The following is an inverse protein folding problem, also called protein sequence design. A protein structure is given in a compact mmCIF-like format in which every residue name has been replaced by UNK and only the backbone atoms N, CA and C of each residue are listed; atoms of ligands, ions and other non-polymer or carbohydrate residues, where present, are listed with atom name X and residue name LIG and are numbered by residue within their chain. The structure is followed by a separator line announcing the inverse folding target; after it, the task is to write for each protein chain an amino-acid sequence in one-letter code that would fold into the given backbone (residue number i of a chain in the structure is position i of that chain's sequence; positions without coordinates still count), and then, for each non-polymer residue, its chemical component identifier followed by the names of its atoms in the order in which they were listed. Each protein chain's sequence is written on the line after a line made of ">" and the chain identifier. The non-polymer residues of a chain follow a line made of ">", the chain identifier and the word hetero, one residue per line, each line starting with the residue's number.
data_IF_925331495306
#
_entry.id   IF_925331495306
#
_cell.length_a   1.000
_cell.length_b   1.000
_cell.length_c   1.000
_cell.angle_alpha   90.00
_cell.angle_beta   90.00
_cell.angle_gamma   90.00
#
_symmetry.space_group_name_H-M   'P 1'
#
loop_
_entity.id
_entity.type
_entity.pdbx_description
1 polymer ?
#
# COMPACT_ATOMS: atom_id res chain seq x y z
N UNK A 1 -18.33 -3.01 -10.98
CA UNK A 1 -18.24 -2.31 -12.55
C UNK A 1 -19.27 -1.78 -11.89
N UNK A 2 -19.55 -0.20 -13.10
CA UNK A 2 -20.51 0.64 -13.03
C UNK A 2 -20.24 1.31 -14.47
N UNK A 3 -21.34 1.33 -15.60
CA UNK A 3 -21.35 1.75 -16.40
C UNK A 3 -21.93 2.97 -16.75
N UNK A 4 -21.62 3.84 -17.43
CA UNK A 4 -22.75 5.30 -17.89
C UNK A 4 -23.89 4.37 -18.62
N UNK A 5 -25.06 5.07 -18.67
CA UNK A 5 -26.66 4.76 -19.31
C UNK A 5 -26.61 4.78 -20.97
N UNK A 6 -25.49 6.09 -21.08
CA UNK A 6 -25.38 6.28 -22.43
C UNK A 6 -23.74 6.82 -22.65
N UNK A 7 -23.57 6.70 -24.00
CA UNK A 7 -22.31 6.80 -24.49
C UNK A 7 -21.75 7.86 -24.51
N UNK A 8 -20.62 8.35 -24.20
CA UNK A 8 -19.43 9.51 -24.04
C UNK A 8 -19.78 10.05 -25.70
N UNK A 9 -20.21 11.24 -25.10
CA UNK A 9 -19.93 12.60 -26.77
C UNK A 9 -18.50 12.93 -26.31
N UNK A 10 -17.96 13.16 -27.74
CA UNK A 10 -16.86 13.92 -27.95
C UNK A 10 -16.42 14.48 -27.23
N UNK A 11 -15.50 15.49 -26.56
CA UNK A 11 -15.01 16.17 -25.69
C UNK A 11 -15.96 16.77 -24.72
N UNK A 12 -16.85 15.56 -24.24
CA UNK A 12 -17.86 15.87 -22.71
C UNK A 12 -17.44 15.17 -22.23
N UNK A 13 -16.78 15.71 -20.81
CA UNK A 13 -15.77 14.67 -19.62
C UNK A 13 -17.20 13.95 -18.60
N UNK A 14 -16.70 12.76 -18.82
CA UNK A 14 -17.32 12.13 -17.57
C UNK A 14 -16.46 12.34 -16.91
N UNK A 15 -16.91 12.56 -15.03
CA UNK A 15 -16.56 12.48 -13.79
C UNK A 15 -16.82 11.99 -12.68
N UNK A 16 -16.51 11.11 -11.65
CA UNK A 16 -17.09 10.73 -10.59
C UNK A 16 -15.65 11.31 -9.45
N UNK A 17 -16.70 11.73 -8.85
CA UNK A 17 -16.09 12.07 -6.59
C UNK A 17 -15.73 10.80 -6.18
N UNK A 18 -14.68 10.78 -5.59
CA UNK A 18 -14.43 9.72 -4.71
C UNK A 18 -14.82 10.19 -3.43
N UNK A 19 -16.41 9.13 -2.64
CA UNK A 19 -16.73 9.65 -1.47
C UNK A 19 -16.16 8.89 -0.07
N UNK A 20 -16.16 7.47 -0.81
CA UNK A 20 -15.81 6.59 0.30
C UNK A 20 -14.19 5.65 -0.14
N UNK A 21 -13.23 5.73 0.76
CA UNK A 21 -12.28 4.41 0.60
C UNK A 21 -12.23 3.30 1.75
N UNK A 22 -12.66 2.31 1.88
CA UNK A 22 -12.54 1.19 2.33
C UNK A 22 -11.06 0.41 2.55
N UNK A 23 -10.34 0.77 3.27
CA UNK A 23 -9.08 0.51 3.32
C UNK A 23 -8.99 -1.01 3.61
N UNK A 24 -10.09 -1.63 4.06
CA UNK A 24 -10.54 -3.23 3.82
C UNK A 24 -9.82 -4.11 2.78
N UNK A 25 -10.12 -3.45 1.75
CA UNK A 25 -10.19 -3.68 0.08
C UNK A 25 -9.20 -3.25 -0.24
N UNK A 26 -7.68 -4.52 -0.63
CA UNK A 26 -7.25 -3.93 -1.45
C UNK A 26 -7.38 -4.17 -2.73
N UNK A 27 -6.92 -2.95 -3.82
CA UNK A 27 -6.60 -3.16 -5.06
C UNK A 27 -7.29 -1.40 -5.56
N UNK A 28 -6.65 -1.11 -7.00
CA UNK A 28 -6.61 0.19 -7.26
C UNK A 28 -8.19 0.37 -7.63
N UNK A 29 -9.24 1.75 -7.68
CA UNK A 29 -10.00 1.81 -8.44
C UNK A 29 -9.34 1.34 -9.93
N UNK A 30 -10.51 1.36 -10.63
CA UNK A 30 -10.37 1.69 -12.04
C UNK A 30 -11.22 2.57 -12.94
N UNK A 31 -11.10 3.53 -13.67
CA UNK A 31 -11.61 4.05 -14.84
C UNK A 31 -11.26 4.00 -15.89
N UNK A 32 -12.13 4.30 -17.17
CA UNK A 32 -12.21 3.82 -18.24
C UNK A 32 -13.00 3.59 -19.34
N UNK A 33 -12.95 2.79 -20.27
CA UNK A 33 -14.22 3.09 -21.06
C UNK A 33 -14.78 1.82 -21.80
N UNK A 34 -15.89 1.81 -22.25
CA UNK A 34 -16.31 0.31 -22.56
C UNK A 34 -16.58 0.80 -24.30
N UNK A 35 -15.50 -0.14 -25.42
CA UNK A 35 -16.26 0.00 -26.67
C UNK A 35 -17.37 -0.67 -26.99
N UNK A 36 -18.36 -1.39 -26.59
CA UNK A 36 -19.38 -1.87 -26.55
C UNK A 36 -21.19 -1.41 -25.97
N UNK A 37 -22.00 -1.42 -26.14
CA UNK A 37 -23.22 -0.88 -25.69
C UNK A 37 -23.22 -2.39 -24.29
N UNK A 38 -23.50 -1.89 -22.90
CA UNK A 38 -23.76 -2.64 -21.35
C UNK A 38 -24.41 -3.38 -21.79
N UNK A 39 -26.27 -3.46 -22.23
CA UNK A 39 -27.21 -3.41 -22.15
C UNK A 39 -27.40 -5.09 -21.92
N UNK A 40 -26.67 -6.48 -23.14
CA UNK A 40 -26.46 -7.31 -23.70
C UNK A 40 -25.19 -8.37 -22.58
N UNK A 41 -24.44 -7.48 -21.73
CA UNK A 41 -23.04 -8.15 -22.06
C UNK A 41 -23.22 -8.71 -20.40
N UNK A 42 -23.10 -9.89 -19.98
CA UNK A 42 -22.67 -10.36 -18.47
C UNK A 42 -21.38 -9.66 -18.04
N UNK A 43 -21.42 -9.07 -17.19
CA UNK A 43 -20.33 -8.33 -16.75
C UNK A 43 -19.42 -9.62 -15.97
N UNK A 44 -18.14 -9.60 -16.12
CA UNK A 44 -17.39 -10.52 -14.53
C UNK A 44 -17.29 -9.49 -13.79
N UNK A 45 -16.17 -10.10 -12.78
CA UNK A 45 -16.16 -9.62 -11.34
C UNK A 45 -15.58 -8.45 -11.32
N UNK A 46 -14.26 -8.51 -12.16
CA UNK A 46 -13.53 -7.61 -12.53
C UNK A 46 -13.87 -6.89 -14.07
N UNK A 47 -13.54 -5.65 -14.39
CA UNK A 47 -13.04 -5.12 -15.67
C UNK A 47 -11.87 -6.10 -16.43
N UNK A 48 -11.08 -6.21 -15.68
CA UNK A 48 -9.67 -6.46 -15.85
C UNK A 48 -9.65 -8.11 -16.77
N UNK A 49 -10.86 -8.49 -16.52
CA UNK A 49 -11.01 -9.93 -17.22
C UNK A 49 -12.38 -9.70 -18.60
N UNK A 50 -12.58 -8.32 -19.02
CA UNK A 50 -13.17 -8.11 -19.92
C UNK A 50 -12.23 -8.38 -21.59
N UNK A 51 -12.12 -9.15 -21.80
CA UNK A 51 -11.29 -9.38 -23.09
C UNK A 51 -12.46 -9.00 -24.45
N UNK A 52 -13.67 -7.97 -24.70
CA UNK A 52 -13.40 -7.21 -25.64
C UNK A 52 -13.16 -5.17 -25.64
N UNK A 53 -13.34 -5.06 -26.35
CA UNK A 53 -12.93 -3.72 -26.63
C UNK A 53 -13.47 -3.21 -24.81
N UNK A 54 -12.03 -2.48 -23.88
CA UNK A 54 -12.38 -2.03 -22.90
C UNK A 54 -11.13 -1.30 -22.83
N UNK A 55 -10.96 -0.54 -22.34
CA UNK A 55 -9.36 0.28 -21.88
C UNK A 55 -9.80 0.88 -20.67
N UNK A 56 -8.69 0.43 -19.68
CA UNK A 56 -8.96 0.76 -18.01
C UNK A 56 -7.97 1.52 -17.75
N UNK A 57 -8.05 2.64 -17.12
CA UNK A 57 -6.94 3.10 -16.22
C UNK A 57 -7.23 2.47 -14.47
N UNK A 58 -5.43 1.66 -14.56
CA UNK A 58 -5.50 1.33 -13.06
C UNK A 58 -4.62 1.89 -12.55
N UNK A 59 -4.08 2.43 -11.14
CA UNK A 59 -3.51 2.59 -10.53
C UNK A 59 -2.27 3.70 -11.51
N UNK A 60 -0.80 3.72 -12.56
CA UNK A 60 -0.56 4.68 -12.78
C UNK A 60 -0.02 3.63 -14.72
N UNK A 61 -0.84 2.63 -14.64
CA UNK A 61 -1.11 1.88 -15.83
C UNK A 61 -2.39 2.03 -16.77
N UNK A 62 -1.96 2.06 -18.02
CA UNK A 62 -3.43 1.60 -19.08
C UNK A 62 -3.26 0.16 -19.57
N UNK A 63 -4.77 -0.23 -19.56
CA UNK A 63 -4.86 -1.82 -19.81
C UNK A 63 -6.04 -1.71 -20.66
N UNK A 64 -5.64 -2.01 -22.09
CA UNK A 64 -6.56 -3.21 -23.31
C UNK A 64 -6.86 -4.21 -23.16
N UNK A 65 -8.14 -4.13 -22.78
CA UNK A 65 -8.61 -5.70 -22.82
C UNK A 65 -8.33 -7.07 -22.00
N UNK A 66 -7.66 -6.28 -20.78
CA UNK A 66 -7.05 -6.80 -20.09
C UNK A 66 -5.64 -6.97 -19.96
N UNK A 67 -4.82 -6.56 -21.43
CA UNK A 67 -3.47 -6.53 -21.52
C UNK A 67 -2.76 -5.24 -21.37
N UNK A 68 -1.53 -5.07 -20.38
CA UNK A 68 -1.49 -3.85 -20.06
C UNK A 68 -0.71 -3.15 -21.79
N UNK A 69 -1.25 -2.23 -21.65
CA UNK A 69 -0.11 -1.35 -23.09
C UNK A 69 0.36 -0.19 -22.46
N UNK A 70 0.28 0.62 -21.32
CA UNK A 70 0.94 1.64 -21.27
C UNK A 70 1.20 1.49 -19.40
N UNK A 71 2.31 2.29 -18.62
CA UNK A 71 2.53 2.27 -17.52
C UNK A 71 3.22 3.46 -17.31
N UNK A 72 3.58 4.24 -16.12
CA UNK A 72 3.87 5.55 -15.45
C UNK A 72 2.38 6.74 -15.92
N UNK A 73 1.44 6.05 -16.87
CA UNK A 73 0.72 7.07 -17.18
C UNK A 73 -0.11 7.67 -15.99
N UNK A 74 -0.25 9.16 -16.02
CA UNK A 74 -0.92 10.02 -15.44
C UNK A 74 -0.58 9.61 -13.66
N UNK A 75 -1.37 10.32 -12.80
CA UNK A 75 -1.09 10.04 -10.91
C UNK A 75 -1.70 8.72 -11.22
N UNK A 76 -0.79 7.90 -9.68
CA UNK A 76 -1.07 7.05 -9.35
C UNK A 76 -2.65 6.99 -8.77
N UNK A 77 -3.46 6.06 -9.31
CA UNK A 77 -4.90 5.67 -8.79
C UNK A 77 -5.13 4.94 -7.60
N UNK A 78 -4.12 4.45 -6.94
CA UNK A 78 -3.87 3.83 -5.72
C UNK A 78 -3.80 4.96 -4.60
N UNK A 79 -3.30 6.19 -5.08
CA UNK A 79 -3.06 7.48 -4.23
C UNK A 79 -4.66 8.51 -4.11
N UNK A 80 -5.80 7.78 -4.36
CA UNK A 80 -6.46 8.66 -4.31
C UNK A 80 -6.83 9.01 -2.94
N UNK A 81 -7.56 9.77 -2.87
CA UNK A 81 -8.21 10.40 -1.23
C UNK A 81 -10.00 11.15 -1.61
N UNK A 82 -10.58 10.77 -0.51
CA UNK A 82 -11.63 11.54 -0.78
C UNK A 82 -11.69 12.79 -0.77
N UNK A 83 -12.46 13.09 -1.56
CA UNK A 83 -12.86 14.58 -2.24
C UNK A 83 -12.22 14.54 -3.80
N UNK A 84 -11.07 13.85 -3.94
CA UNK A 84 -10.10 13.85 -5.29
C UNK A 84 -11.47 13.52 -6.52
N UNK A 85 -11.22 14.28 -7.36
CA UNK A 85 -12.19 13.92 -8.63
C UNK A 85 -11.95 13.68 -10.10
N UNK A 86 -11.80 12.24 -10.35
CA UNK A 86 -10.99 11.45 -11.40
C UNK A 86 -11.99 11.69 -12.41
N UNK A 87 -11.83 11.99 -13.96
CA UNK A 87 -12.41 12.43 -15.15
C UNK A 87 -11.89 11.75 -16.26
N UNK A 88 -12.67 11.06 -17.69
CA UNK A 88 -12.51 11.00 -18.39
C UNK A 88 -12.83 11.72 -19.77
N UNK A 89 -12.25 11.69 -20.64
CA UNK A 89 -13.06 12.41 -22.07
C UNK A 89 -12.41 11.43 -23.13
N UNK A 90 -13.00 11.25 -24.00
CA UNK A 90 -12.28 10.86 -25.63
C UNK A 90 -12.81 12.33 -26.47
N UNK A 91 -11.49 12.73 -27.18
CA UNK A 91 -11.04 13.94 -27.49
C UNK A 91 -11.34 13.78 -29.10
N UNK A 92 -11.00 14.93 -29.94
CA UNK A 92 -11.15 15.07 -31.15
C UNK A 92 -10.79 13.68 -31.77
N UNK A 93 -9.59 13.33 -31.82
CA UNK A 93 -9.01 12.56 -32.44
C UNK A 93 -9.02 11.51 -32.00
N UNK A 94 -10.36 11.06 -31.13
CA UNK A 94 -10.45 9.68 -30.88
C UNK A 94 -9.40 9.25 -29.59
N UNK A 95 -8.92 10.08 -28.91
CA UNK A 95 -7.88 9.32 -27.65
C UNK A 95 -8.79 9.73 -26.60
N UNK A 96 -8.28 8.55 -25.64
CA UNK A 96 -8.79 8.46 -24.55
C UNK A 96 -7.71 9.55 -23.17
N UNK A 97 -8.55 10.23 -22.58
CA UNK A 97 -7.50 11.30 -21.82
C UNK A 97 -8.09 11.12 -20.39
N UNK A 98 -7.54 11.16 -19.38
CA UNK A 98 -8.02 11.38 -17.73
C UNK A 98 -7.81 12.43 -17.25
N UNK A 99 -8.30 13.15 -16.88
CA UNK A 99 -8.54 14.12 -16.01
C UNK A 99 -8.15 13.96 -14.37
N UNK A 100 -7.48 14.65 -13.74
CA UNK A 100 -7.58 14.66 -12.61
C UNK A 100 -7.33 15.66 -11.49
N UNK A 101 -8.21 15.92 -10.74
CA UNK A 101 -9.01 17.51 -10.26
C UNK A 101 -8.57 18.46 -10.96
N UNK A 102 -9.71 17.93 -12.22
CA UNK A 102 -9.64 19.00 -13.13
C UNK A 102 -8.71 19.58 -14.30
N UNK A 103 -8.00 18.67 -13.96
CA UNK A 103 -6.04 18.72 -14.98
C UNK A 103 -5.69 17.53 -15.56
N UNK A 104 -5.64 17.94 -16.65
CA UNK A 104 -5.47 16.95 -18.27
C UNK A 104 -4.24 16.04 -18.07
N UNK A 105 -4.07 14.88 -17.85
CA UNK A 105 -3.09 14.02 -17.35
C UNK A 105 -2.55 13.19 -18.83
N UNK A 106 -2.84 13.67 -20.10
CA UNK A 106 -2.60 13.28 -21.40
C UNK A 106 -3.16 12.11 -21.96
N UNK A 107 -2.83 11.54 -22.86
CA UNK A 107 -2.94 10.16 -23.89
C UNK A 107 -3.14 9.34 -23.09
N UNK A 108 -4.20 8.48 -22.50
CA UNK A 108 -4.11 6.98 -22.18
C UNK A 108 -3.88 6.44 -23.26
N UNK A 109 -4.75 6.54 -24.19
CA UNK A 109 -4.93 5.33 -25.06
C UNK A 109 -4.93 6.23 -26.57
N UNK A 110 -4.76 5.88 -27.92
CA UNK A 110 -5.34 6.43 -29.05
C UNK A 110 -6.23 5.09 -29.76
N UNK A 111 -6.48 5.86 -31.01
CA UNK A 111 -7.43 5.19 -31.42
C UNK A 111 -8.65 4.22 -31.12
N UNK A 112 -9.55 4.71 -30.05
CA UNK A 112 -10.70 4.20 -29.42
C UNK A 112 -11.98 4.41 -30.57
N UNK A 113 -12.86 3.51 -29.96
CA UNK A 113 -14.04 3.13 -30.55
C UNK A 113 -14.98 4.57 -30.22
N UNK A 114 -15.91 5.06 -31.22
CA UNK A 114 -16.14 6.40 -31.53
C UNK A 114 -17.35 6.37 -31.03
N UNK A 115 -18.32 4.90 -30.66
CA UNK A 115 -19.03 5.31 -29.28
C UNK A 115 -18.67 4.22 -28.48
N UNK A 116 -18.19 4.87 -27.14
CA UNK A 116 -17.75 3.95 -26.30
C UNK A 116 -18.73 4.36 -24.78
N UNK A 117 -18.64 4.13 -24.03
CA UNK A 117 -19.43 4.21 -22.52
C UNK A 117 -18.40 4.41 -21.49
N UNK A 118 -19.00 5.31 -20.47
CA UNK A 118 -17.68 5.39 -19.61
C UNK A 118 -17.81 4.28 -18.33
N UNK A 119 -16.39 4.05 -17.80
CA UNK A 119 -16.50 2.74 -17.11
C UNK A 119 -16.22 3.15 -15.73
N UNK A 120 -16.53 2.89 -14.27
CA UNK A 120 -15.22 2.55 -13.19
C UNK A 120 -15.68 1.13 -12.94
N UNK A 121 -14.85 0.59 -12.30
CA UNK A 121 -14.33 -0.24 -11.58
C UNK A 121 -14.14 0.01 -9.96
N UNK A 122 -15.54 -0.03 -9.20
CA UNK A 122 -15.48 0.12 -7.76
C UNK A 122 -14.96 -1.19 -7.06
N UNK A 123 -14.13 -2.33 -7.87
CA UNK A 123 -13.77 -3.58 -7.17
C UNK A 123 -12.20 -3.51 -6.96
N UNK A 124 -11.85 -2.86 -5.05
CA UNK A 124 -11.16 -2.13 -4.70
C UNK A 124 -11.49 -1.30 -3.32
N UNK A 125 -10.32 -0.07 -3.24
CA UNK A 125 -10.11 0.56 -1.79
C UNK A 125 -11.38 1.28 -2.47
N UNK A 126 -11.92 1.77 -3.15
CA UNK A 126 -12.61 2.64 -3.54
C UNK A 126 -14.43 1.89 -3.77
N UNK A 127 -15.14 2.10 -2.92
CA UNK A 127 -16.25 1.21 -3.00
C UNK A 127 -17.89 2.11 -2.95
N UNK A 128 -17.67 3.97 -3.13
CA UNK A 128 -18.14 4.52 -3.21
C UNK A 128 -17.49 5.86 -3.98
N UNK A 129 -18.91 6.04 -5.40
CA UNK A 129 -18.43 7.30 -6.05
C UNK A 129 -19.74 8.26 -6.36
N UNK A 130 -19.25 9.46 -6.50
CA UNK A 130 -20.26 10.30 -7.34
C UNK A 130 -20.37 10.51 -8.37
N UNK A 131 -21.29 10.92 -9.17
CA UNK A 131 -21.03 11.90 -11.05
C UNK A 131 -20.84 13.01 -10.34
N UNK A 132 -19.94 13.70 -10.53
CA UNK A 132 -20.38 14.89 -11.15
C UNK A 132 -20.92 15.71 -11.80
N UNK A 133 -21.64 16.62 -11.83
CA UNK A 133 -22.55 17.27 -12.90
C UNK A 133 -21.62 18.00 -13.75
N UNK A 134 -21.79 18.22 -15.25
CA UNK A 134 -21.21 19.37 -15.69
C UNK A 134 -22.18 20.38 -15.75
N UNK A 135 -21.60 21.17 -15.80
CA UNK A 135 -22.09 22.70 -15.36
C UNK A 135 -22.32 22.83 -16.64
N UNK A 136 -22.52 22.27 -17.62
CA UNK A 136 -22.59 22.48 -19.43
C UNK A 136 -23.67 22.03 -20.01
N UNK A 137 -24.32 21.08 -19.38
CA UNK A 137 -25.93 20.36 -20.03
C UNK A 137 -27.30 20.73 -18.81
N UNK A 138 -27.34 21.60 -18.98
CA UNK A 138 -28.71 22.42 -18.61
C UNK A 138 -29.81 21.90 -20.26
N UNK A 139 -30.33 21.19 -20.19
CA UNK A 139 -31.74 21.04 -20.82
C UNK A 139 -32.00 22.12 -20.08
N UNK A 140 -32.71 23.06 -19.84
CA UNK A 140 -33.78 23.81 -19.38
C UNK A 140 -35.07 23.06 -19.14
N UNK A 141 -35.36 22.57 -17.73
CA UNK A 141 -37.04 22.39 -18.22
C UNK A 141 -37.73 23.77 -18.11
N UNK A 142 -38.73 24.06 -18.78
CA UNK A 142 -39.24 25.05 -19.08
C UNK A 142 -40.41 24.98 -17.15
N UNK A 143 -40.12 26.04 -16.81
CA UNK A 143 -41.72 26.75 -16.46
C UNK A 143 -42.33 27.84 -16.83
N UNK A 144 -43.56 28.30 -17.28
CA UNK A 144 -43.88 29.53 -17.58
C UNK A 144 -44.47 30.23 -16.13
N UNK A 145 -44.07 31.49 -16.40
CA UNK A 145 -44.67 32.66 -15.68
C UNK A 145 -44.33 33.14 -14.73
N UNK A 146 -43.97 34.13 -14.65
CA UNK A 146 -44.08 35.57 -13.69
C UNK A 146 -43.31 36.47 -12.32
N UNK A 147 -42.60 37.35 -13.14
CA UNK A 147 -42.32 38.67 -12.31
C UNK A 147 -41.28 38.60 -11.08
N UNK A 148 -40.05 38.89 -10.91
CA UNK A 148 -39.67 39.96 -11.18
C UNK A 148 -38.40 40.50 -11.28
N UNK A 149 -38.14 41.63 -12.37
CA UNK A 149 -36.79 42.23 -12.40
C UNK A 149 -36.54 42.86 -11.31
N UNK A 150 -35.19 43.90 -10.77
CA UNK A 150 -34.30 44.56 -10.13
C UNK A 150 -33.47 44.27 -9.03
N UNK A 151 -32.62 44.25 -9.19
CA UNK A 151 -31.74 44.61 -8.54
C UNK A 151 -30.07 44.20 -8.18
N UNK A 152 -28.96 44.76 -9.12
CA UNK A 152 -28.45 45.61 -9.36
C UNK A 152 -26.99 44.98 -10.34
N UNK A 153 -26.96 45.19 -11.28
CA UNK A 153 -25.00 45.31 -11.88
C UNK A 153 -24.54 46.36 -11.14
N UNK A 154 -23.74 46.47 -10.85
CA UNK A 154 -22.48 47.19 -10.88
C UNK A 154 -21.33 46.52 -10.10
N UNK A 155 -19.97 46.79 -10.38
CA UNK A 155 -18.35 46.29 -10.23
C UNK A 155 -18.25 44.81 -9.73
N UNK A 156 -17.61 44.55 -10.90
CA UNK A 156 -16.84 43.34 -11.17
C UNK A 156 -15.72 43.69 -12.00
N UNK A 157 -14.86 44.31 -11.14
CA UNK A 157 -13.16 44.61 -11.79
C UNK A 157 -11.99 44.67 -10.60
N UNK A 158 -12.47 44.74 -9.06
CA UNK A 158 -11.26 44.96 -8.26
C UNK A 158 -10.69 43.85 -7.15
N UNK A 159 -11.57 42.45 -7.50
CA UNK A 159 -11.41 41.32 -6.61
C UNK A 159 -10.13 40.39 -7.41
N UNK A 160 -10.19 40.41 -9.01
CA UNK A 160 -9.00 39.62 -9.50
C UNK A 160 -7.43 40.24 -9.27
N UNK A 161 -7.09 40.96 -8.64
CA UNK A 161 -5.45 41.61 -8.65
C UNK A 161 -5.04 41.16 -7.03
N UNK A 162 -5.69 40.51 -6.29
CA UNK A 162 -4.90 39.83 -4.46
C UNK A 162 -4.98 38.80 -4.55
N UNK A 163 -5.39 37.78 -5.85
CA UNK A 163 -5.76 36.05 -5.11
C UNK A 163 -4.30 35.71 -6.30
N UNK A 164 -3.94 36.61 -6.78
CA UNK A 164 -2.53 36.50 -7.52
C UNK A 164 -0.67 36.39 -7.45
N UNK A 165 -1.13 37.24 -6.30
CA UNK A 165 0.59 37.00 -5.45
C UNK A 165 0.40 36.13 -4.08
N UNK A 166 0.25 35.14 -4.22
CA UNK A 166 0.01 33.90 -2.64
C UNK A 166 0.24 32.49 -3.51
N UNK A 167 0.11 32.54 -4.47
CA UNK A 167 0.08 30.89 -5.47
C UNK A 167 1.61 30.60 -6.76
N UNK A 168 2.41 31.80 -6.42
CA UNK A 168 3.59 32.14 -6.99
C UNK A 168 4.96 31.92 -6.35
N UNK A 169 5.09 31.00 -4.93
CA UNK A 169 6.41 30.72 -3.94
C UNK A 169 6.19 29.24 -3.69
N UNK A 170 5.70 28.29 -4.29
CA UNK A 170 5.68 27.24 -3.63
C UNK A 170 4.96 26.08 -4.91
N UNK A 171 6.21 26.29 -6.15
CA UNK A 171 5.93 25.17 -7.38
C UNK A 171 7.14 25.20 -7.73
N UNK A 172 8.03 25.21 -6.75
CA UNK A 172 9.45 24.09 -7.31
C UNK A 172 8.97 22.62 -7.65
N UNK A 173 8.94 22.31 -9.25
CA UNK A 173 8.78 21.66 -9.36
C UNK A 173 9.70 20.30 -8.99
N UNK A 174 9.19 19.59 -7.70
CA UNK A 174 9.85 18.05 -7.55
C UNK A 174 9.40 16.92 -8.69
N UNK A 175 10.35 17.15 -9.20
CA UNK A 175 10.65 15.53 -10.59
C UNK A 175 10.83 14.63 -9.15
N UNK A 176 9.56 13.66 -8.77
CA UNK A 176 9.93 12.87 -7.57
C UNK A 176 10.67 11.64 -8.42
N UNK A 177 12.06 11.92 -8.75
CA UNK A 177 13.30 10.89 -8.98
C UNK A 177 12.51 9.10 -8.43
N UNK A 178 12.59 8.40 -8.61
CA UNK A 178 12.65 7.04 -8.89
C UNK A 178 13.42 6.27 -7.69
N UNK A 179 13.05 6.04 -6.44
CA UNK A 179 14.06 5.65 -5.05
C UNK A 179 14.91 4.69 -5.70
N UNK A 180 15.87 4.70 -5.31
CA UNK A 180 17.36 4.23 -6.18
C UNK A 180 17.60 2.93 -4.88
N UNK A 181 17.20 3.38 -3.55
CA UNK A 181 17.07 2.48 -2.72
C UNK A 181 16.01 1.05 -2.67
N UNK A 182 14.83 1.79 -3.05
CA UNK A 182 13.74 0.91 -3.65
C UNK A 182 13.52 -0.08 -4.22
N UNK A 183 14.56 0.17 -5.82
CA UNK A 183 14.48 -0.51 -7.08
C UNK A 183 15.75 -1.08 -6.56
N UNK A 184 16.75 -0.62 -6.15
CA UNK A 184 17.81 -1.94 -5.10
C UNK A 184 17.58 -3.11 -4.25
N UNK A 185 16.10 -2.39 -3.28
CA UNK A 185 15.56 -3.43 -2.74
C UNK A 185 14.81 -4.32 -3.48
N UNK A 186 14.20 -3.95 -4.45
CA UNK A 186 13.26 -4.76 -5.50
C UNK A 186 13.76 -5.77 -6.03
N UNK A 187 15.34 -5.24 -6.65
CA UNK A 187 15.97 -6.46 -7.16
C UNK A 187 16.74 -7.76 -5.96
N UNK A 188 17.15 -7.30 -5.33
CA UNK A 188 17.59 -8.07 -4.07
C UNK A 188 16.30 -9.12 -3.44
N UNK A 189 15.20 -8.62 -3.43
CA UNK A 189 14.11 -9.59 -3.17
C UNK A 189 13.88 -10.91 -4.46
N UNK A 190 14.17 -10.01 -5.50
CA UNK A 190 14.06 -11.13 -6.54
C UNK A 190 15.00 -11.91 -6.52
N UNK A 191 16.42 -11.56 -6.24
CA UNK A 191 18.12 -12.52 -5.93
C UNK A 191 17.39 -13.47 -4.74
N UNK A 192 16.96 -13.03 -3.55
CA UNK A 192 16.28 -14.18 -2.98
C UNK A 192 15.81 -15.00 -3.18
N UNK A 193 15.23 -15.38 -4.58
CA UNK A 193 14.14 -16.57 -4.54
C UNK A 193 12.92 -16.81 -4.26
N UNK A 194 12.55 -15.78 -3.55
CA UNK A 194 11.11 -15.54 -2.81
C UNK A 194 10.15 -15.62 -4.12
N UNK A 195 9.36 -16.17 -4.22
CA UNK A 195 7.91 -16.31 -5.82
C UNK A 195 7.22 -14.62 -5.32
N UNK A 196 6.90 -14.40 -6.57
CA UNK A 196 6.09 -13.38 -6.21
C UNK A 196 4.91 -13.55 -5.84
N UNK A 197 4.03 -14.57 -5.97
CA UNK A 197 3.01 -15.20 -5.17
C UNK A 197 2.43 -15.28 -3.64
N UNK A 198 3.46 -14.91 -3.17
CA UNK A 198 3.53 -14.57 -1.82
C UNK A 198 3.52 -12.99 -1.30
N UNK A 199 3.38 -12.00 -2.05
CA UNK A 199 3.30 -10.70 -2.25
C UNK A 199 2.46 -9.91 -2.83
N UNK A 200 1.25 -8.93 -2.21
CA UNK A 200 0.49 -8.38 -3.06
C UNK A 200 0.89 -7.10 -3.81
N UNK A 201 0.55 -7.53 -5.31
CA UNK A 201 1.68 -6.64 -6.57
C UNK A 201 1.37 -5.00 -6.29
N UNK A 202 2.43 -4.74 -5.99
CA UNK A 202 2.68 -3.19 -6.42
C UNK A 202 2.57 -2.42 -5.20
N UNK A 203 2.09 -3.22 -4.01
CA UNK A 203 2.62 -2.75 -2.08
C UNK A 203 3.45 -2.78 -1.72
N UNK A 204 4.99 -2.13 -2.30
CA UNK A 204 6.04 -2.04 -1.43
C UNK A 204 6.19 -0.62 -0.75
N UNK A 205 6.78 -0.49 0.50
CA UNK A 205 6.85 0.65 0.73
C UNK A 205 8.30 0.99 1.38
N UNK A 206 8.78 2.27 0.76
CA UNK A 206 10.57 2.15 0.73
C UNK A 206 10.36 3.08 1.70
N UNK A 207 10.76 3.00 3.13
CA UNK A 207 11.22 3.66 4.40
C UNK A 207 12.90 4.32 4.27
N UNK A 208 13.12 4.71 3.26
CA UNK A 208 14.78 4.98 3.63
C UNK A 208 14.57 7.03 3.51
N UNK A 209 15.28 7.18 4.67
CA UNK A 209 15.53 8.68 4.66
C UNK A 209 14.65 9.47 3.67
N UNK A 210 14.99 9.73 2.37
CA UNK A 210 14.60 10.67 1.86
C UNK A 210 13.09 10.10 1.36
N UNK A 211 12.53 9.00 1.10
CA UNK A 211 11.22 8.83 1.08
C UNK A 211 10.16 8.29 2.11
N UNK A 212 10.87 8.38 3.45
CA UNK A 212 10.08 8.67 4.58
C UNK A 212 9.96 10.31 4.64
N UNK A 213 10.72 10.84 4.52
CA UNK A 213 10.65 12.49 4.37
C UNK A 213 9.79 13.01 3.49
N UNK A 214 10.14 12.89 2.50
CA UNK A 214 8.73 13.22 1.12
C UNK A 214 7.45 12.83 1.92
N UNK A 215 7.02 11.60 2.30
CA UNK A 215 5.81 11.42 2.84
C UNK A 215 5.23 11.85 4.30
N UNK A 216 6.04 12.52 4.83
CA UNK A 216 5.97 13.66 6.00
C UNK A 216 5.01 13.12 7.28
N UNK A 217 5.25 11.39 7.37
CA UNK A 217 4.92 10.23 8.18
C UNK A 217 5.60 10.23 9.44
N UNK A 218 4.86 10.36 10.09
CA UNK A 218 5.60 10.21 11.63
C UNK A 218 6.08 8.88 12.33
N UNK A 219 7.60 9.22 12.91
CA UNK A 219 8.04 8.01 13.39
C UNK A 219 7.63 7.00 13.87
N UNK A 220 6.61 7.22 14.88
CA UNK A 220 5.75 6.02 15.55
C UNK A 220 4.14 6.79 15.34
N UNK A 221 4.01 5.17 15.80
CA UNK A 221 2.43 4.76 14.80
C UNK A 221 1.74 4.50 15.89
N UNK A 222 0.25 4.32 16.15
CA UNK A 222 -0.72 3.79 16.84
C UNK A 222 -1.25 3.04 16.22
N UNK A 223 -1.55 1.90 16.64
CA UNK A 223 -2.88 0.98 16.12
C UNK A 223 -3.00 -0.17 17.11
N UNK A 224 -4.44 -0.78 17.56
CA UNK A 224 -4.57 -1.88 17.96
C UNK A 224 -5.23 -1.37 19.03
N UNK A 225 -6.45 -2.17 19.75
CA UNK A 225 -7.29 -2.12 21.31
C UNK A 225 -6.78 -3.17 21.95
N UNK A 226 -6.50 -2.37 23.23
CA UNK A 226 -5.75 -0.37 23.48
C UNK A 226 -5.32 -0.26 22.38
N UNK A 227 -4.99 0.85 21.69
CA UNK A 227 -4.06 1.51 20.96
C UNK A 227 -2.60 1.45 21.65
N UNK A 228 -1.59 0.91 20.99
CA UNK A 228 -0.20 0.41 20.99
C UNK A 228 0.76 1.47 19.91
N UNK A 229 1.85 1.73 20.49
CA UNK A 229 2.66 2.65 19.85
C UNK A 229 4.07 1.78 19.31
N UNK A 230 4.08 1.89 18.40
CA UNK A 230 4.99 1.39 17.18
C UNK A 230 5.65 2.06 16.23
N UNK A 231 7.22 1.45 16.02
CA UNK A 231 7.80 2.70 15.46
C UNK A 231 8.18 2.20 13.97
N UNK A 232 8.05 3.58 12.95
CA UNK A 232 7.72 3.14 11.51
C UNK A 232 9.78 2.12 11.29
N UNK A 233 9.61 1.54 10.13
CA UNK A 233 10.84 0.60 10.14
C UNK A 233 11.44 1.36 9.26
N UNK A 234 12.16 2.39 9.92
CA UNK A 234 13.06 3.37 8.94
C UNK A 234 14.64 2.79 8.39
N UNK A 235 14.78 3.22 7.31
CA UNK A 235 16.02 2.49 6.41
C UNK A 235 15.31 0.82 5.76
N UNK A 236 14.66 0.63 5.80
CA UNK A 236 14.12 -0.65 5.21
C UNK A 236 12.67 -0.47 4.52
N UNK A 237 12.85 -1.52 3.14
CA UNK A 237 11.72 -1.42 2.26
C UNK A 237 10.53 -3.07 2.81
N UNK A 238 9.19 -2.09 2.80
CA UNK A 238 7.93 -3.03 3.09
C UNK A 238 7.56 -3.57 2.11
N UNK A 239 7.22 -5.18 1.83
CA UNK A 239 6.39 -5.57 0.94
C UNK A 239 4.95 -6.11 1.05
N UNK A 240 4.10 -5.75 1.32
CA UNK A 240 2.85 -6.61 1.94
C UNK A 240 2.92 -8.25 1.65
N UNK A 241 2.62 -8.91 2.31
CA UNK A 241 1.84 -10.38 2.23
C UNK A 241 0.70 -10.93 1.85
N UNK A 242 0.44 -11.13 0.71
CA UNK A 242 -0.62 -12.12 0.79
C UNK A 242 -1.06 -12.96 1.71
N UNK A 243 -2.58 -12.81 2.53
CA UNK A 243 -2.73 -13.71 3.88
C UNK A 243 -3.03 -14.31 3.22
N UNK A 244 -2.96 -16.02 4.03
CA UNK A 244 -3.16 -17.26 3.36
C UNK A 244 -4.17 -17.89 4.32
N UNK A 245 -4.06 -16.82 5.64
CA UNK A 245 -5.19 -17.82 6.77
C UNK A 245 -7.18 -17.66 6.53
N UNK A 246 -7.36 -18.45 7.39
CA UNK A 246 -9.16 -18.74 7.75
C UNK A 246 -9.80 -17.41 8.01
N UNK A 247 -11.06 -16.87 7.15
CA UNK A 247 -11.95 -15.82 7.03
C UNK A 247 -12.28 -15.43 8.46
N UNK A 248 -12.04 -16.26 9.47
CA UNK A 248 -12.75 -16.30 10.60
C UNK A 248 -12.08 -14.72 11.68
N UNK A 249 -10.32 -15.05 11.33
CA UNK A 249 -8.98 -14.16 11.61
C UNK A 249 -9.63 -12.93 11.14
N UNK A 250 -9.92 -12.39 9.90
CA UNK A 250 -10.32 -10.94 9.53
C UNK A 250 -11.00 -10.03 10.33
N UNK A 251 -12.08 -10.89 11.10
CA UNK A 251 -13.54 -9.59 11.40
C UNK A 251 -13.11 -8.89 12.62
N UNK A 252 -11.48 -8.83 13.02
CA UNK A 252 -10.89 -7.97 14.19
C UNK A 252 -9.24 -7.68 13.90
N UNK A 253 -8.72 -7.88 12.36
CA UNK A 253 -7.36 -7.57 12.61
C UNK A 253 -6.87 -5.86 12.99
N UNK A 254 -7.84 -5.13 12.46
CA UNK A 254 -7.74 -3.44 13.12
C UNK A 254 -7.08 -3.27 14.62
N UNK A 255 -7.70 -4.06 15.45
CA UNK A 255 -7.98 -4.25 16.31
C UNK A 255 -6.29 -5.12 16.84
N UNK A 256 -5.77 -5.54 16.27
CA UNK A 256 -4.43 -5.87 16.35
C UNK A 256 -2.83 -5.52 16.50
N UNK A 257 -2.24 -5.29 17.58
CA UNK A 257 -0.82 -4.51 17.21
C UNK A 257 0.16 -4.71 16.49
N UNK A 258 0.59 -3.98 16.30
CA UNK A 258 2.03 -3.78 15.24
C UNK A 258 3.34 -4.54 16.07
N UNK A 259 4.18 -5.45 15.67
CA UNK A 259 5.25 -5.54 15.87
C UNK A 259 6.00 -5.86 14.92
N UNK A 260 7.66 -6.32 14.82
CA UNK A 260 8.49 -6.77 14.04
C UNK A 260 9.07 -8.12 14.93
N UNK A 261 9.65 -9.31 14.15
CA UNK A 261 10.13 -10.10 13.85
C UNK A 261 11.35 -10.43 13.01
N UNK A 262 12.50 -10.78 13.84
CA UNK A 262 13.74 -11.16 13.21
C UNK A 262 14.01 -12.27 12.51
N UNK A 263 14.40 -12.73 11.22
CA UNK A 263 14.62 -13.53 10.79
C UNK A 263 16.43 -13.63 10.01
N UNK A 264 16.18 -15.18 9.53
CA UNK A 264 17.52 -15.37 8.66
C UNK A 264 16.89 -15.59 7.28
N UNK A 265 17.69 -15.59 6.33
CA UNK A 265 17.26 -16.37 4.84
C UNK A 265 16.30 -17.69 4.79
N UNK A 266 17.58 -18.66 5.44
CA UNK A 266 17.48 -19.23 5.20
C UNK A 266 15.87 -20.26 6.09
N UNK A 267 15.23 -19.61 6.81
CA UNK A 267 14.26 -19.97 7.70
C UNK A 267 13.24 -19.28 6.93
N UNK A 268 13.50 -17.75 6.40
CA UNK A 268 12.37 -16.86 5.49
C UNK A 268 11.16 -17.65 4.62
N UNK A 269 11.73 -18.64 3.87
CA UNK A 269 11.01 -19.31 2.95
C UNK A 269 9.82 -20.09 3.73
N UNK A 270 10.41 -20.91 4.65
CA UNK A 270 9.57 -22.03 5.44
C UNK A 270 8.80 -21.16 6.34
N UNK A 271 9.09 -19.72 7.03
CA UNK A 271 7.96 -19.20 7.50
C UNK A 271 6.73 -18.62 6.19
N UNK A 272 7.50 -18.11 5.14
CA UNK A 272 6.26 -17.68 4.22
C UNK A 272 5.39 -19.12 3.40
N UNK A 273 5.97 -19.76 3.65
CA UNK A 273 5.21 -21.16 2.89
C UNK A 273 4.21 -21.31 4.02
N UNK A 274 4.67 -21.47 5.08
CA UNK A 274 3.36 -22.40 6.12
C UNK A 274 2.94 -20.64 7.02
N UNK A 275 2.91 -19.90 6.53
CA UNK A 275 2.43 -18.64 7.31
C UNK A 275 2.08 -18.95 8.70
N UNK A 276 3.09 -19.61 9.68
CA UNK A 276 3.54 -19.65 10.96
C UNK A 276 4.66 -19.21 11.02
N UNK A 277 5.68 -18.01 12.02
CA UNK A 277 6.59 -18.35 12.83
C UNK A 277 7.02 -19.69 13.75
N UNK A 278 6.01 -20.28 14.01
CA UNK A 278 5.89 -21.35 14.92
C UNK A 278 6.73 -22.64 14.27
N UNK A 279 6.46 -22.61 12.73
CA UNK A 279 6.73 -24.09 11.95
C UNK A 279 8.16 -23.80 11.94
N UNK A 280 9.05 -23.01 12.95
CA UNK A 280 10.41 -23.17 12.97
C UNK A 280 11.11 -23.75 13.91
N UNK A 281 10.08 -23.79 14.83
CA UNK A 281 10.48 -24.47 16.46
C UNK A 281 10.60 -26.04 16.46
N UNK A 282 10.00 -26.95 15.46
CA UNK A 282 9.43 -27.90 15.40
C UNK A 282 10.22 -28.94 14.71
N UNK A 283 11.58 -28.95 13.94
CA UNK A 283 12.20 -29.64 13.29
C UNK A 283 13.36 -30.07 14.07
N UNK A 284 13.56 -31.51 14.53
CA UNK A 284 14.82 -31.94 15.41
C UNK A 284 15.82 -31.92 14.43
N UNK A 285 16.91 -31.83 14.49
CA UNK A 285 18.20 -32.33 13.73
C UNK A 285 18.98 -31.44 12.72
N UNK A 286 19.95 -30.77 13.27
CA UNK A 286 20.67 -29.98 12.32
C UNK A 286 20.91 -28.41 12.57
N UNK A 287 22.05 -27.97 13.42
CA UNK A 287 22.07 -26.95 13.87
C UNK A 287 22.14 -25.73 12.79
N UNK A 288 21.01 -24.89 14.15
CA UNK A 288 20.99 -22.94 13.80
C UNK A 288 20.88 -22.31 14.72
N UNK A 289 21.18 -22.23 15.73
CA UNK A 289 21.58 -20.61 16.66
C UNK A 289 20.07 -20.62 16.49
N UNK A 290 19.22 -20.32 18.17
CA UNK A 290 18.60 -19.74 18.50
C UNK A 290 19.25 -18.71 19.36
N UNK A 291 18.74 -17.59 18.48
CA UNK A 291 19.52 -16.28 20.06
C UNK A 291 20.02 -16.50 21.66
N UNK A 292 21.15 -15.88 21.99
CA UNK A 292 22.00 -16.17 23.23
C UNK A 292 21.07 -16.72 24.05
N UNK A 293 21.34 -17.98 24.38
CA UNK A 293 20.86 -18.33 26.03
C UNK A 293 21.23 -17.21 27.06
N UNK A 294 20.34 -17.02 27.99
CA UNK A 294 20.24 -16.27 28.82
C UNK A 294 21.75 -16.84 29.45
N UNK A 295 22.20 -15.86 29.72
CA UNK A 295 23.13 -16.16 30.77
C UNK A 295 23.13 -16.74 32.08
N UNK A 296 23.47 -17.87 32.63
CA UNK A 296 23.26 -18.78 33.93
C UNK A 296 22.48 -18.39 34.79
N UNK A 297 21.30 -18.56 35.41
CA UNK A 297 21.03 -18.36 36.92
C UNK A 297 20.80 -19.26 37.48
N UNK A 298 21.76 -19.79 38.63
CA UNK A 298 22.27 -21.33 38.92
C UNK A 298 21.68 -21.88 39.66
N UNK A 299 21.68 -23.39 39.82
CA UNK A 299 21.12 -25.10 39.67
C UNK A 299 20.08 -24.56 40.63
N UNK A 300 19.01 -24.82 40.15
CA UNK A 300 18.17 -26.15 40.73
C UNK A 300 16.99 -25.99 40.68
N UNK A 301 16.13 -27.52 39.36
CA UNK A 301 15.42 -28.22 39.28
C UNK A 301 15.09 -28.62 37.96
N UNK A 302 14.66 -30.18 38.04
CA UNK A 302 14.91 -30.57 36.99
C UNK A 302 14.18 -30.55 35.47
N UNK A 303 14.43 -31.51 33.97
CA UNK A 303 14.03 -30.82 33.15
C UNK A 303 12.17 -31.81 32.67
N UNK A 304 11.58 -30.65 33.11
CA UNK A 304 10.52 -30.53 32.26
C UNK A 304 10.29 -30.24 30.98
N UNK A 305 9.75 -31.57 30.47
CA UNK A 305 9.51 -31.35 28.53
C UNK A 305 8.51 -30.88 28.46
N UNK A 306 8.66 -28.87 28.24
CA UNK A 306 8.02 -29.10 27.26
C UNK A 306 8.17 -27.65 27.33
N UNK A 307 9.53 -26.97 26.89
CA UNK A 307 10.01 -26.04 26.52
C UNK A 307 9.97 -25.44 25.09
N UNK A 308 8.30 -24.84 25.43
CA UNK A 308 7.67 -24.68 23.60
C UNK A 308 8.85 -23.21 23.59
N UNK A 309 9.54 -23.09 22.64
CA UNK A 309 10.70 -21.53 22.47
C UNK A 309 9.91 -20.78 22.05
N UNK A 310 10.05 -20.01 22.81
CA UNK A 310 9.08 -18.43 22.95
C UNK A 310 9.16 -17.22 21.86
N UNK A 311 8.42 -16.98 21.48
CA UNK A 311 8.66 -16.07 19.96
C UNK A 311 8.52 -14.81 20.47
N UNK A 312 9.76 -13.95 20.28
CA UNK A 312 10.44 -12.85 20.64
C UNK A 312 10.38 -11.69 19.81
N UNK A 313 9.75 -10.79 19.50
CA UNK A 313 8.67 -9.56 18.99
C UNK A 313 9.28 -8.68 19.63
N UNK A 314 9.29 -6.96 18.96
CA UNK A 314 9.28 -5.73 19.80
C UNK A 314 8.29 -5.17 18.79
N UNK A 315 7.89 -3.77 19.21
CA UNK A 315 7.24 -2.73 18.77
C UNK A 315 8.29 -1.77 17.78
N UNK A 316 9.42 -1.76 18.37
CA UNK A 316 10.57 -1.09 17.54
C UNK A 316 11.78 -2.37 16.12
N UNK A 317 11.30 -1.96 15.25
CA UNK A 317 12.40 -2.53 14.36
C UNK A 317 14.23 -2.20 14.75
N UNK A 318 14.57 -0.96 15.23
CA UNK A 318 15.61 -0.75 16.59
C UNK A 318 16.53 -1.89 16.57
N UNK A 319 15.52 -2.47 17.59
CA UNK A 319 15.59 -3.67 18.40
C UNK A 319 15.94 -5.00 17.48
N UNK A 320 14.92 -5.20 16.77
CA UNK A 320 14.76 -6.52 16.21
C UNK A 320 15.39 -6.68 15.11
N UNK A 321 15.76 -5.36 14.51
CA UNK A 321 16.83 -4.88 12.94
C UNK A 321 18.37 -5.04 13.41
N UNK A 322 18.68 -5.67 14.80
CA UNK A 322 20.04 -5.88 15.11
C UNK A 322 20.35 -7.50 14.31
N UNK A 323 21.94 -7.33 14.89
CA UNK A 323 22.31 -8.79 14.34
C UNK A 323 21.75 -10.49 14.99
N UNK A 324 21.63 -10.09 16.94
CA UNK A 324 21.23 -11.18 17.02
C UNK A 324 19.76 -11.22 16.59
N UNK A 325 18.98 -10.65 16.40
CA UNK A 325 17.57 -11.19 15.96
C UNK A 325 17.61 -11.53 14.43
N UNK A 326 18.43 -10.40 13.71
CA UNK A 326 17.90 -10.05 12.13
C UNK A 326 19.68 -10.08 11.34
N UNK A 327 20.33 -11.33 11.44
CA UNK A 327 21.78 -11.52 11.21
C UNK A 327 21.70 -11.15 9.78
N UNK A 328 23.12 -10.29 9.21
CA UNK A 328 23.60 -10.00 7.61
C UNK A 328 23.56 -11.17 6.77
N UNK A 329 23.10 -11.23 5.74
CA UNK A 329 23.66 -12.10 5.07
C UNK A 329 24.46 -11.85 3.76
N UNK A 330 24.75 -12.19 2.67
CA UNK A 330 25.48 -12.07 1.58
C UNK A 330 24.79 -12.31 0.53
N UNK A 331 24.64 -11.54 -0.38
CA UNK A 331 23.93 -12.05 -1.89
C UNK A 331 24.81 -11.33 -3.23
N UNK A 332 24.97 -11.95 -3.70
CA UNK A 332 26.09 -11.76 -5.00
C UNK A 332 24.87 -11.51 -6.29
N UNK A 333 24.68 -10.27 -6.94
CA UNK A 333 24.17 -10.40 -8.05
C UNK A 333 25.12 -11.32 -9.19
N UNK A 334 24.74 -11.99 -10.28
CA UNK A 334 25.55 -13.00 -10.77
C UNK A 334 25.58 -12.26 -11.99
N UNK A 335 24.87 -11.28 -12.36
CA UNK A 335 25.03 -10.25 -13.65
C UNK A 335 25.93 -8.96 -13.29
N UNK A 336 25.91 -8.44 -12.19
CA UNK A 336 26.64 -7.51 -12.11
C UNK A 336 27.90 -7.58 -11.02
N UNK A 337 27.81 -8.75 -10.53
CA UNK A 337 28.99 -8.99 -9.43
C UNK A 337 28.84 -8.25 -8.07
N UNK A 338 27.85 -7.78 -7.80
CA UNK A 338 27.78 -6.34 -6.83
C UNK A 338 27.35 -7.83 -5.99
N UNK A 339 27.70 -7.31 -4.15
CA UNK A 339 27.59 -7.70 -3.58
C UNK A 339 26.93 -6.73 -2.59
N UNK A 340 25.40 -7.35 -2.22
CA UNK A 340 24.68 -6.43 -0.75
C UNK A 340 24.83 -7.28 0.38
N UNK A 341 24.66 -6.65 1.40
CA UNK A 341 24.89 -7.07 2.46
C UNK A 341 23.31 -6.53 3.20
N UNK A 342 22.37 -8.11 3.19
CA UNK A 342 21.26 -7.94 3.22
C UNK A 342 20.33 -8.19 4.49
N UNK A 343 19.40 -7.66 4.78
CA UNK A 343 19.13 -8.13 6.41
C UNK A 343 17.12 -8.48 6.06
N UNK A 344 16.33 -8.97 7.32
CA UNK A 344 15.60 -9.48 6.86
C UNK A 344 14.46 -9.49 8.31
N UNK A 345 13.35 -9.16 7.87
CA UNK A 345 12.93 -9.08 9.63
C UNK A 345 10.89 -9.18 8.67
N UNK A 346 10.02 -9.56 9.40
CA UNK A 346 8.51 -9.25 9.49
C UNK A 346 8.28 -8.62 9.73
N UNK A 347 7.28 -7.35 9.77
CA UNK A 347 6.04 -6.47 10.60
C UNK A 347 5.01 -7.59 10.88
N UNK A 348 4.73 -7.75 11.52
CA UNK A 348 3.05 -8.81 11.74
C UNK A 348 2.31 -8.07 12.66
N UNK A 349 0.98 -8.88 13.31
CA UNK A 349 -0.02 -8.19 13.96
C UNK A 349 -0.08 -9.19 14.85
N UNK A 350 -0.34 -8.55 15.88
CA UNK A 350 -0.27 -9.44 17.63
C UNK A 350 -1.50 -9.61 17.82
N UNK A 351 -1.81 -10.48 18.13
CA UNK A 351 -3.17 -10.58 19.17
C UNK A 351 -3.26 -9.64 19.98
N UNK A 352 -3.95 -8.94 20.67
CA UNK A 352 -4.23 -8.22 21.84
C UNK A 352 -4.45 -9.06 23.33
N UNK A 353 -3.37 -8.95 24.26
CA UNK A 353 -3.80 -10.42 25.39
C UNK A 353 -3.36 -11.42 25.09
N UNK A 354 -2.40 -11.92 23.97
CA UNK A 354 -1.79 -12.77 23.82
C UNK A 354 -0.31 -13.38 24.09
N UNK A 355 0.31 -12.24 24.42
CA UNK A 355 1.78 -11.56 24.54
C UNK A 355 2.38 -10.88 26.13
N UNK A 356 3.10 -10.92 26.55
CA UNK A 356 3.90 -10.55 27.58
C UNK A 356 4.50 -9.74 26.85
N UNK A 357 5.19 -8.30 27.51
CA UNK A 357 6.01 -7.35 27.88
C UNK A 357 7.19 -7.55 28.58
N UNK A 358 8.57 -7.40 28.38
CA UNK A 358 9.93 -6.99 29.59
C UNK A 358 11.01 -6.57 28.59
N UNK A 359 12.04 -6.84 29.14
CA UNK A 359 13.11 -5.98 29.40
C UNK A 359 14.21 -6.80 27.79
N UNK A 360 14.88 -5.88 27.44
CA UNK A 360 16.00 -6.53 26.69
C UNK A 360 16.79 -7.47 27.04
N UNK A 361 17.31 -8.33 26.23
CA UNK A 361 18.13 -9.46 25.92
C UNK A 361 19.22 -9.11 25.61
N UNK A 362 19.53 -8.73 25.30
CA UNK A 362 20.82 -8.06 24.35
C UNK A 362 22.35 -7.18 25.90
N UNK A 363 21.53 -6.98 26.74
CA UNK A 363 22.33 -6.60 27.95
C UNK A 363 22.79 -5.05 27.92
N UNK A 364 22.44 -4.45 26.72
CA UNK A 364 22.87 -2.82 26.46
C UNK A 364 21.97 -1.73 27.73
N UNK A 365 23.21 -0.95 28.16
CA UNK A 365 22.69 0.01 28.89
C UNK A 365 21.89 1.36 28.44
N UNK A 366 22.22 1.44 27.12
CA UNK A 366 22.47 2.85 25.98
C UNK A 366 20.29 2.51 25.49
N UNK A 367 19.85 3.46 25.62
CA UNK A 367 18.25 3.27 25.14
C UNK A 367 18.49 3.02 23.66
N UNK A 368 17.97 2.26 23.29
CA UNK A 368 17.81 1.38 21.39
C UNK A 368 16.65 2.53 20.61
N UNK A 369 15.53 2.50 21.03
CA UNK A 369 14.79 3.50 20.67
C UNK A 369 14.20 5.04 21.72
N UNK A 370 14.28 5.65 21.03
CA UNK A 370 13.61 6.97 22.06
C UNK A 370 12.84 7.01 22.64
N UNK A 371 11.89 6.31 22.22
CA UNK A 371 10.02 6.15 22.34
C UNK A 371 9.92 5.23 23.30
N UNK A 372 10.55 4.26 23.00
CA UNK A 372 10.11 2.64 23.27
C UNK A 372 11.77 2.91 24.83
N UNK A 373 10.87 2.22 26.26
CA UNK A 373 12.05 2.28 27.54
C UNK A 373 12.28 0.33 26.75
N UNK A 374 13.71 0.14 27.71
CA UNK A 374 14.52 -1.16 27.71
C UNK A 374 13.59 -2.15 28.22
N UNK A 375 12.97 -1.46 29.15
CA UNK A 375 12.40 -2.58 29.81
C UNK A 375 10.86 -3.28 29.55
N UNK A 376 10.52 -2.73 28.14
CA UNK A 376 9.60 -2.91 27.56
C UNK A 376 9.72 -3.55 25.97
N UNK A 377 11.01 -3.91 25.24
CA UNK A 377 11.05 -4.15 24.34
C UNK A 377 10.89 -5.47 23.41
N UNK A 378 10.99 -6.42 24.45
CA UNK A 378 10.46 -7.88 24.50
C UNK A 378 9.05 -7.83 24.23
N UNK A 379 8.54 -8.63 23.40
CA UNK A 379 7.13 -8.88 22.99
C UNK A 379 6.89 -10.36 23.01
N UNK A 380 6.47 -11.09 23.76
CA UNK A 380 6.72 -12.36 23.65
C UNK A 380 5.79 -13.29 23.84
N UNK A 381 5.24 -14.24 23.15
CA UNK A 381 4.17 -15.53 23.04
C UNK A 381 4.26 -16.68 22.43
N UNK A 382 3.42 -17.73 23.22
CA UNK A 382 3.36 -18.88 23.21
C UNK A 382 2.30 -19.83 22.75
N UNK A 383 0.98 -18.37 22.13
CA UNK A 383 -0.22 -18.85 21.73
C UNK A 383 0.22 -19.18 20.01
N UNK A 384 -0.28 -19.99 19.75
CA UNK A 384 -0.36 -20.41 18.09
C UNK A 384 -1.40 -19.98 17.68
N UNK A 385 -1.09 -18.90 16.15
CA UNK A 385 -2.26 -18.54 15.96
C UNK A 385 -2.65 -17.04 16.24
N UNK A 386 -1.84 -16.70 17.36
CA UNK A 386 -2.01 -14.97 17.95
C UNK A 386 -0.89 -14.00 16.90
N UNK A 387 -0.22 -14.40 16.40
CA UNK A 387 0.73 -13.77 15.13
C UNK A 387 0.33 -14.08 14.37
N UNK A 388 0.27 -12.89 12.91
CA UNK A 388 -0.40 -12.90 11.70
C UNK A 388 0.83 -11.96 10.49
N UNK A 389 1.27 -12.92 10.08
CA UNK A 389 2.66 -12.32 9.05
C UNK A 389 1.56 -11.19 8.39
N UNK A 390 2.66 -9.74 7.78
CA UNK A 390 1.38 -8.92 8.01
C UNK A 390 2.75 -8.13 6.64
N UNK A 391 3.89 -8.00 6.70
CA UNK A 391 4.76 -7.67 5.73
C UNK A 391 6.15 -8.14 5.92
N UNK A 392 6.88 -8.28 4.34
CA UNK A 392 8.15 -8.48 4.77
C UNK A 392 9.19 -7.67 4.83
N UNK A 393 10.13 -7.14 5.98
CA UNK A 393 11.14 -6.17 5.29
C UNK A 393 12.21 -6.92 4.57
N UNK A 394 13.05 -6.00 4.26
CA UNK A 394 14.29 -5.75 3.87
C UNK A 394 15.40 -4.70 3.70
N UNK A 395 16.48 -4.65 4.59
CA UNK A 395 17.15 -3.79 4.67
C UNK A 395 18.59 -3.76 3.64
N UNK A 396 19.34 -3.26 2.81
CA UNK A 396 20.59 -3.36 2.71
C UNK A 396 21.44 -2.64 3.41
N UNK A 397 22.23 -2.51 3.83
CA UNK A 397 23.55 -2.15 4.24
C UNK A 397 24.80 -1.69 3.89
N UNK A 398 25.21 -2.03 2.93
CA UNK A 398 25.91 -1.38 1.46
C UNK A 398 25.30 -1.11 0.71
N UNK A 399 24.99 0.47 0.19
CA UNK A 399 24.65 1.05 -1.28
C UNK A 399 25.78 1.85 -1.78
#
# INVERSE_FOLDING_TARGET
>A
IIVTSQPLRKKHMFQVRIEHLNTRWSFSLMIGILGFPPDKYTFPVSSMSIKKSCIMIQGNAVYSSGCKIKENYGPNLDELQIGHVIGIMVDEESNLRLFFNGVDQGVAARDVPGSCYGLVDLYGICDKVTVVPNEGSGESPEPHHKDKEKAEKENMEEVLKEKQSLSESILGSVVIRPCEYAKTCSKVRSLMGIPDGFFLEQQMTCYCESCHKLRSEDLYLRRGEPPREYSVPLGWCRYILKQRQKASSFVASDKWHVAYYGTQLEVLRKILDTGDIHACSDQMGGGSILLPQSIAFTEKSRPDSSSLKQIIMSPTIRYIGCNEFSPKFKLLDPRTKKTFHVRVAFQVWLKPGSYKTGPQSLGLTDQIDPQFPNSELEWSTKEHGSVLLHGLLIKIENL
#
